data_IF_615384360326
#
_entry.id   IF_615384360326
#
_cell.length_a   1.000
_cell.length_b   1.000
_cell.length_c   1.000
_cell.angle_alpha   90.00
_cell.angle_beta   90.00
_cell.angle_gamma   90.00
#
_symmetry.space_group_name_H-M   'P 1'
#
loop_
_entity.id
_entity.type
_entity.pdbx_description
1 polymer ?
#
# COMPACT_ATOMS: atom_id res chain seq x y z
N UNK A 1 29.75 -38.82 37.49
CA UNK A 1 30.24 -38.48 36.13
C UNK A 1 28.79 -37.60 35.54
N UNK A 2 28.35 -36.44 35.90
CA UNK A 2 26.75 -35.78 35.35
C UNK A 2 27.12 -35.01 33.96
N UNK A 3 26.54 -35.69 32.89
CA UNK A 3 26.72 -35.41 31.53
C UNK A 3 25.56 -34.44 31.62
N UNK A 4 25.80 -32.88 31.56
CA UNK A 4 25.26 -31.86 31.22
C UNK A 4 24.79 -31.93 29.60
N UNK A 5 24.05 -32.07 29.25
CA UNK A 5 22.73 -31.82 28.01
C UNK A 5 22.77 -30.57 27.31
N UNK A 6 23.37 -29.81 27.24
CA UNK A 6 23.43 -28.11 26.66
C UNK A 6 22.05 -28.77 25.57
N UNK A 7 20.79 -28.12 26.08
CA UNK A 7 19.60 -28.02 24.98
C UNK A 7 19.75 -26.73 24.17
N UNK A 8 20.35 -26.48 22.56
CA UNK A 8 20.02 -25.31 21.84
C UNK A 8 18.64 -25.22 21.78
N UNK A 9 18.05 -24.13 21.87
CA UNK A 9 16.49 -24.00 21.49
C UNK A 9 16.71 -22.63 20.29
N UNK A 10 16.85 -23.08 19.24
CA UNK A 10 16.79 -22.37 17.77
C UNK A 10 15.19 -22.25 17.89
N UNK A 11 15.22 -20.39 18.27
CA UNK A 11 14.00 -19.67 17.80
C UNK A 11 14.15 -18.97 16.47
N UNK A 12 13.27 -20.11 15.44
CA UNK A 12 13.24 -19.33 14.44
C UNK A 12 12.03 -18.47 14.67
N UNK A 13 12.60 -16.84 14.19
CA UNK A 13 12.07 -15.78 13.85
C UNK A 13 11.62 -15.99 12.72
N UNK A 14 9.38 -15.92 13.07
CA UNK A 14 8.72 -16.13 12.12
C UNK A 14 9.03 -14.80 11.16
N UNK A 15 9.67 -14.40 9.94
CA UNK A 15 9.64 -13.88 9.56
C UNK A 15 8.40 -13.19 8.38
N UNK A 16 7.43 -12.72 8.98
CA UNK A 16 6.20 -12.12 8.01
C UNK A 16 6.60 -11.68 6.50
N UNK A 17 6.68 -12.25 5.61
CA UNK A 17 7.23 -11.15 4.61
C UNK A 17 5.82 -10.54 4.35
N UNK A 18 6.30 -9.30 3.66
CA UNK A 18 5.33 -7.76 3.47
C UNK A 18 4.62 -8.20 1.97
N UNK A 19 3.52 -8.21 1.79
CA UNK A 19 2.67 -8.01 0.53
C UNK A 19 3.53 -7.71 -0.63
N UNK A 20 3.62 -8.87 -1.89
CA UNK A 20 3.97 -8.65 -2.71
C UNK A 20 3.79 -8.19 -3.99
N UNK A 21 3.27 -7.49 -4.15
CA UNK A 21 1.95 -6.92 -5.43
C UNK A 21 3.10 -7.23 -6.67
N UNK A 22 2.34 -7.57 -7.40
CA UNK A 22 3.08 -8.42 -8.65
C UNK A 22 4.37 -8.94 -8.55
N UNK A 23 4.91 -9.90 -7.23
CA UNK A 23 6.12 -10.06 -6.95
C UNK A 23 6.91 -9.21 -6.66
N UNK A 24 6.73 -7.90 -6.56
CA UNK A 24 7.51 -6.93 -5.72
C UNK A 24 7.48 -6.79 -4.13
N UNK A 25 8.01 -7.21 -3.70
CA UNK A 25 7.92 -7.07 -1.96
C UNK A 25 7.81 -5.67 -1.09
N UNK A 26 6.95 -5.19 -0.85
CA UNK A 26 7.09 -4.35 0.00
C UNK A 26 8.21 -3.71 0.99
N UNK A 27 8.77 -2.46 1.23
CA UNK A 27 10.09 -2.17 1.89
C UNK A 27 11.14 -2.82 1.66
N UNK A 28 11.36 -3.84 0.69
CA UNK A 28 11.87 -4.66 0.11
C UNK A 28 12.73 -4.12 -1.24
N UNK A 29 11.71 -4.34 -2.52
CA UNK A 29 12.08 -4.40 -3.72
C UNK A 29 11.92 -2.88 -4.03
N UNK A 30 13.18 -2.63 -4.81
CA UNK A 30 13.94 -1.00 -5.33
C UNK A 30 13.46 -0.66 -6.47
N UNK A 31 13.91 0.40 -6.70
CA UNK A 31 13.64 0.82 -8.17
C UNK A 31 14.22 0.61 -9.67
N UNK A 32 15.29 0.37 -9.50
CA UNK A 32 15.94 -0.75 -10.22
C UNK A 32 15.47 -1.75 -10.51
N UNK A 33 14.43 -2.64 -9.66
CA UNK A 33 13.97 -3.55 -9.77
C UNK A 33 12.85 -3.87 -10.30
N UNK A 34 12.15 -2.74 -9.78
CA UNK A 34 10.50 -2.31 -10.62
C UNK A 34 10.87 -2.24 -12.06
N UNK A 35 11.75 -1.29 -12.57
CA UNK A 35 11.61 -0.19 -13.49
C UNK A 35 12.40 -1.67 -14.47
N UNK A 36 13.27 -2.40 -14.39
CA UNK A 36 13.72 -4.01 -14.64
C UNK A 36 12.71 -4.72 -15.28
N UNK A 37 11.79 -4.42 -14.11
CA UNK A 37 10.05 -5.28 -14.71
C UNK A 37 9.20 -4.63 -15.60
N UNK A 38 9.20 -3.43 -15.03
CA UNK A 38 8.47 -2.70 -15.56
C UNK A 38 9.43 -1.07 -16.15
N UNK A 39 9.72 -1.45 -17.87
CA UNK A 39 10.64 -0.58 -18.94
C UNK A 39 9.97 0.87 -19.27
N UNK A 40 8.59 0.46 -19.85
CA UNK A 40 8.08 1.13 -19.93
C UNK A 40 7.36 2.30 -19.13
N UNK A 41 7.83 2.95 -18.24
CA UNK A 41 7.02 3.24 -17.23
C UNK A 41 7.01 4.78 -16.97
N UNK A 42 6.55 5.35 -17.08
CA UNK A 42 6.52 7.20 -16.51
C UNK A 42 6.90 8.07 -15.27
N UNK A 43 7.75 8.93 -15.25
CA UNK A 43 8.00 9.45 -14.31
C UNK A 43 7.15 10.07 -13.98
N UNK A 44 5.97 10.37 -12.37
CA UNK A 44 5.01 10.83 -11.81
C UNK A 44 5.28 12.19 -11.03
N UNK A 45 6.85 12.02 -10.68
CA UNK A 45 7.77 13.49 -9.98
C UNK A 45 8.24 12.68 -8.79
N UNK A 46 8.08 13.06 -7.51
CA UNK A 46 8.61 13.05 -6.50
C UNK A 46 7.13 13.34 -5.15
N UNK A 47 7.23 12.14 -4.28
CA UNK A 47 6.16 12.05 -3.47
C UNK A 47 6.43 13.30 -2.34
N UNK A 48 5.67 14.26 -1.63
CA UNK A 48 5.44 14.70 -0.45
C UNK A 48 5.64 13.84 0.02
N UNK A 49 5.30 12.68 0.78
CA UNK A 49 4.96 11.97 1.54
C UNK A 49 6.57 11.53 2.13
N UNK A 50 7.16 10.71 0.85
CA UNK A 50 8.63 10.13 1.35
C UNK A 50 9.37 10.83 0.99
N UNK A 51 9.41 11.69 0.14
CA UNK A 51 10.58 12.45 -0.74
C UNK A 51 11.23 11.65 -1.92
N UNK A 52 10.89 10.36 -2.16
CA UNK A 52 11.22 9.11 -3.04
C UNK A 52 10.59 9.46 -4.44
N UNK A 53 10.69 8.66 -5.45
CA UNK A 53 10.37 8.76 -6.96
C UNK A 53 8.78 8.55 -6.25
N UNK A 54 8.39 8.89 -7.91
CA UNK A 54 7.02 7.90 -8.33
C UNK A 54 6.76 7.82 -9.42
N UNK A 55 6.72 6.52 -10.22
CA UNK A 55 6.40 6.41 -11.08
C UNK A 55 4.94 5.38 -11.40
N UNK A 56 4.50 5.78 -13.08
CA UNK A 56 3.55 5.14 -13.23
C UNK A 56 3.99 3.86 -14.42
N UNK A 57 2.61 3.12 -14.22
CA UNK A 57 2.90 1.74 -15.22
C UNK A 57 1.70 1.72 -15.94
N UNK A 58 1.49 1.89 -17.47
CA UNK A 58 0.52 1.82 -18.10
C UNK A 58 -0.46 0.40 -17.33
N UNK A 59 -1.67 0.56 -17.67
CA UNK A 59 -2.80 -0.74 -16.92
C UNK A 59 -2.49 -2.21 -18.13
N UNK A 60 -1.64 -1.85 -19.51
CA UNK A 60 -1.89 -2.92 -20.31
C UNK A 60 -0.56 -3.86 -20.10
N UNK A 61 0.55 -3.51 -19.23
CA UNK A 61 1.49 -4.16 -18.80
C UNK A 61 1.32 -4.84 -17.40
N UNK A 62 -0.11 -5.39 -17.32
CA UNK A 62 -1.15 -5.98 -15.96
C UNK A 62 -1.92 -6.54 -16.88
N UNK A 63 -1.79 -8.21 -16.94
CA UNK A 63 -2.60 -9.04 -16.90
C UNK A 63 -3.91 -9.47 -15.77
N UNK A 64 -4.49 -8.40 -15.61
CA UNK A 64 -5.34 -8.05 -14.78
C UNK A 64 -6.49 -7.04 -15.17
N UNK A 65 -7.48 -8.16 -15.26
CA UNK A 65 -9.28 -7.56 -16.02
C UNK A 65 -9.44 -6.56 -15.00
N UNK A 66 -10.29 -5.64 -15.72
CA UNK A 66 -10.78 -4.83 -14.98
C UNK A 66 -9.73 -3.16 -14.69
N UNK A 67 -8.74 -3.57 -14.24
CA UNK A 67 -7.83 -2.78 -13.97
C UNK A 67 -7.71 -1.51 -15.14
N UNK A 68 -7.73 0.22 -14.30
CA UNK A 68 -7.74 1.19 -15.10
C UNK A 68 -6.76 2.06 -15.19
N UNK A 69 -6.19 2.56 -16.43
CA UNK A 69 -5.31 3.53 -16.76
C UNK A 69 -3.75 2.89 -16.15
N UNK A 70 -3.73 3.27 -14.84
CA UNK A 70 -2.37 2.61 -14.71
C UNK A 70 -1.54 2.30 -13.14
N UNK A 71 -0.73 1.91 -13.14
CA UNK A 71 -0.42 1.34 -11.34
C UNK A 71 0.61 2.14 -10.77
N UNK A 72 0.06 3.23 -9.82
CA UNK A 72 1.28 3.83 -9.33
C UNK A 72 1.83 3.12 -8.47
N UNK A 73 3.73 3.59 -8.26
CA UNK A 73 4.31 2.83 -7.51
C UNK A 73 4.97 3.51 -6.79
N UNK A 74 5.25 4.20 -5.40
CA UNK A 74 5.75 5.33 -4.61
C UNK A 74 6.85 4.60 -4.06
N UNK A 75 8.17 5.19 -3.96
CA UNK A 75 9.33 4.80 -3.37
C UNK A 75 10.05 6.07 -2.29
N UNK A 76 10.92 5.41 -1.49
CA UNK A 76 11.20 6.27 -0.40
C UNK A 76 12.32 6.70 -0.70
N UNK A 77 13.36 7.36 0.10
CA UNK A 77 14.77 8.62 -0.43
C UNK A 77 15.86 7.26 -0.42
N UNK A 78 15.50 6.55 -0.21
CA UNK A 78 16.63 5.02 -0.37
C UNK A 78 16.06 4.07 -1.76
N UNK A 79 14.94 4.73 -2.28
CA UNK A 79 14.53 3.73 -3.68
C UNK A 79 13.81 2.83 -3.34
N UNK A 80 13.40 2.95 -2.07
CA UNK A 80 12.29 1.33 -1.79
C UNK A 80 11.32 1.41 -1.80
N UNK A 81 10.72 0.54 -2.27
CA UNK A 81 8.91 0.15 -2.80
C UNK A 81 8.08 0.35 -1.16
N UNK A 82 7.40 1.94 -1.34
CA UNK A 82 6.80 1.66 -0.02
C UNK A 82 5.18 1.89 -0.34
N UNK A 83 4.53 1.98 -1.51
CA UNK A 83 3.27 2.00 -1.80
C UNK A 83 3.24 1.53 -3.41
N UNK A 84 2.34 0.22 -3.49
CA UNK A 84 1.90 0.05 -4.99
C UNK A 84 0.34 0.56 -4.74
N UNK A 85 -0.57 1.03 -5.89
CA UNK A 85 -2.18 1.32 -5.47
C UNK A 85 -2.37 1.33 -7.12
N UNK A 86 -3.45 0.48 -7.54
CA UNK A 86 -4.14 0.50 -8.48
C UNK A 86 -5.51 0.31 -7.97
N UNK A 87 -6.08 0.96 -9.72
CA UNK A 87 -7.50 1.70 -9.50
C UNK A 87 -7.93 0.45 -10.51
N UNK A 88 -9.48 0.43 -10.43
CA UNK A 88 -10.50 -0.48 -10.82
C UNK A 88 -11.48 0.03 -10.93
N UNK A 89 -12.81 -0.37 -11.88
CA UNK A 89 -13.61 -0.14 -11.83
C UNK A 89 -14.62 -0.50 -10.82
N UNK A 90 -16.02 -0.50 -10.29
CA UNK A 90 -16.39 -0.17 -8.25
C UNK A 90 -17.10 -1.92 -8.64
N UNK A 91 -17.26 -2.45 -9.29
CA UNK A 91 -18.20 -3.49 -9.97
C UNK A 91 -17.11 -4.76 -9.34
N UNK A 92 -15.76 -4.65 -9.52
CA UNK A 92 -14.69 -5.61 -9.35
C UNK A 92 -14.52 -5.45 -7.45
N UNK A 93 -15.14 -4.81 -6.48
CA UNK A 93 -14.69 -4.92 -5.13
C UNK A 93 -14.92 -5.82 -4.77
N UNK A 94 -16.01 -7.58 -4.91
CA UNK A 94 -15.96 -8.92 -4.15
C UNK A 94 -14.87 -9.50 -4.75
N UNK A 95 -15.13 -9.37 -6.13
CA UNK A 95 -13.34 -10.36 -6.43
C UNK A 95 -12.27 -10.09 -5.88
N UNK A 96 -12.14 -8.35 -6.03
CA UNK A 96 -10.89 -8.41 -5.44
C UNK A 96 -10.66 -8.80 -4.09
N UNK A 97 -11.67 -8.31 -3.44
CA UNK A 97 -11.59 -8.72 -1.37
C UNK A 97 -11.38 -9.88 -1.37
N UNK A 98 -12.37 -10.75 -2.29
CA UNK A 98 -11.76 -12.64 -2.46
C UNK A 98 -10.65 -12.82 -1.93
N UNK A 99 -9.53 -12.35 -3.18
CA UNK A 99 -8.48 -12.25 -3.83
C UNK A 99 -7.68 -12.01 -2.28
N UNK A 100 -8.20 -11.33 -1.58
CA UNK A 100 -7.34 -10.68 -0.90
C UNK A 100 -7.48 -11.51 0.99
N UNK A 101 -8.27 -12.46 0.39
CA UNK A 101 -8.54 -13.45 1.84
C UNK A 101 -7.23 -14.04 2.25
N UNK A 102 -6.30 -14.10 2.16
CA UNK A 102 -4.90 -14.56 2.73
C UNK A 102 -4.55 -13.75 3.88
N UNK A 103 -4.65 -12.58 3.71
CA UNK A 103 -4.57 -11.26 4.87
C UNK A 103 -5.64 -11.10 5.72
N UNK A 104 -4.68 -10.73 6.68
CA UNK A 104 -5.77 -10.42 8.25
C UNK A 104 -6.50 -9.73 7.84
N UNK A 105 -8.05 -9.16 7.88
CA UNK A 105 -8.69 -8.41 8.20
C UNK A 105 -8.54 -7.68 9.27
N UNK A 106 -8.40 -5.98 9.24
CA UNK A 106 -8.62 -5.29 10.85
C UNK A 106 -9.17 -4.30 10.83
N UNK A 107 -10.28 -3.92 9.89
CA UNK A 107 -11.42 -3.34 9.57
C UNK A 107 -12.01 -3.68 8.37
N UNK A 108 -13.63 -3.37 8.45
CA UNK A 108 -14.63 -3.88 7.18
C UNK A 108 -15.54 -3.11 7.49
N UNK A 109 -15.79 -1.92 6.95
CA UNK A 109 -17.26 -1.57 6.75
C UNK A 109 -18.02 -1.27 4.91
N UNK A 110 -18.88 -2.38 4.78
CA UNK A 110 -19.94 -2.46 3.41
C UNK A 110 -20.94 -2.64 3.91
N UNK A 111 -21.47 -0.93 3.58
CA UNK A 111 -23.04 -0.89 4.18
C UNK A 111 -23.37 -1.87 2.60
N UNK A 112 -24.85 -1.77 2.63
CA UNK A 112 -25.89 -2.14 1.83
C UNK A 112 -25.49 -0.85 0.92
N UNK A 113 -25.73 0.67 1.13
CA UNK A 113 -25.65 1.86 0.91
C UNK A 113 -24.73 2.80 1.37
N UNK A 114 -23.74 3.46 0.65
CA UNK A 114 -22.58 4.29 0.85
C UNK A 114 -21.28 3.78 0.64
N UNK A 115 -20.04 4.42 0.93
CA UNK A 115 -18.79 3.44 0.75
C UNK A 115 -18.36 2.17 1.29
N UNK A 116 -17.73 1.63 0.31
CA UNK A 116 -17.46 0.33 1.01
C UNK A 116 -15.59 0.57 1.35
N UNK A 117 -15.30 0.18 2.75
CA UNK A 117 -14.05 0.07 2.66
C UNK A 117 -13.33 -0.77 3.52
N UNK A 118 -12.53 -1.60 2.91
CA UNK A 118 -11.75 -2.68 3.51
C UNK A 118 -10.26 -2.54 4.12
N UNK A 119 -9.60 -2.83 5.30
CA UNK A 119 -8.29 -2.65 5.59
C UNK A 119 -7.77 -4.38 6.04
N UNK A 120 -6.47 -4.40 5.65
CA UNK A 120 -5.94 -5.74 5.84
C UNK A 120 -4.79 -5.26 6.48
N UNK A 121 -3.93 -6.57 7.21
CA UNK A 121 -2.73 -6.43 7.82
C UNK A 121 -2.25 -7.59 6.93
N UNK A 122 -0.68 -7.81 6.68
CA UNK A 122 0.36 -8.34 6.82
C UNK A 122 1.49 -7.93 6.95
N UNK A 123 2.32 -8.53 7.91
CA UNK A 123 3.75 -8.08 7.74
C UNK A 123 3.47 -6.56 8.73
N UNK A 124 4.75 -5.83 7.92
CA UNK A 124 4.92 -4.64 8.45
C UNK A 124 4.07 -3.47 7.44
N UNK A 125 2.96 -4.02 6.89
CA UNK A 125 2.52 -3.61 5.91
C UNK A 125 0.16 -3.79 6.22
N UNK A 126 0.32 -2.57 5.28
CA UNK A 126 -1.71 -2.19 4.89
C UNK A 126 -2.04 -2.79 3.32
N UNK A 127 -2.85 -3.21 3.70
CA UNK A 127 -3.49 -3.18 1.95
C UNK A 127 -4.86 -2.35 2.72
N UNK A 128 -5.34 -1.59 1.87
CA UNK A 128 -6.84 -0.69 1.70
C UNK A 128 -7.42 -0.99 0.61
N UNK A 129 -8.61 -1.64 0.52
CA UNK A 129 -9.61 -1.73 -0.65
C UNK A 129 -10.99 -0.15 -0.48
N UNK A 130 -11.01 0.67 -1.02
CA UNK A 130 -11.79 1.66 -1.03
C UNK A 130 -12.99 1.78 -1.84
N UNK A 131 -13.74 1.78 -1.92
CA UNK A 131 -14.77 2.08 -3.47
C UNK A 131 -15.74 3.15 -2.53
N UNK A 132 -15.89 4.39 -3.00
CA UNK A 132 -16.34 5.45 -3.39
C UNK A 132 -17.76 5.46 -3.65
N UNK A 133 -18.82 5.81 -2.47
CA UNK A 133 -20.04 5.30 -3.18
C UNK A 133 -20.37 6.52 -4.76
N UNK A 134 -20.17 7.39 -4.56
CA UNK A 134 -19.90 8.59 -5.47
C UNK A 134 -19.16 8.87 -6.92
N UNK A 135 -18.67 7.71 -6.82
CA UNK A 135 -17.63 7.00 -7.74
C UNK A 135 -17.95 6.18 -8.80
N UNK A 136 -17.48 5.82 -10.09
CA UNK A 136 -17.35 4.97 -10.65
C UNK A 136 -16.21 3.41 -10.49
N UNK A 137 -15.08 4.20 -9.69
CA UNK A 137 -14.14 4.10 -9.49
C UNK A 137 -13.64 3.55 -8.25
N UNK A 138 -12.91 2.43 -7.49
CA UNK A 138 -12.05 1.59 -6.43
C UNK A 138 -10.90 1.59 -6.47
N UNK A 139 -10.28 1.85 -5.43
CA UNK A 139 -8.20 1.85 -5.24
C UNK A 139 -8.19 0.68 -4.07
N UNK A 140 -7.28 -0.35 -4.94
CA UNK A 140 -6.76 -0.96 -4.05
C UNK A 140 -5.28 -0.76 -3.58
N UNK A 141 -5.26 -0.42 -2.20
CA UNK A 141 -3.44 0.48 -1.98
C UNK A 141 -2.84 -0.20 -1.19
N UNK A 142 -1.76 -1.16 -1.47
CA UNK A 142 -0.66 -1.77 -0.91
C UNK A 142 0.24 -0.78 -0.14
N UNK A 143 0.51 -0.43 0.84
CA UNK A 143 1.33 0.72 1.89
C UNK A 143 1.98 -0.15 2.90
N UNK A 144 3.51 0.57 3.08
CA UNK A 144 3.80 0.23 4.66
C UNK A 144 3.72 0.75 5.83
N UNK A 145 3.70 0.34 6.38
CA UNK A 145 3.32 1.05 7.94
C UNK A 145 4.09 2.52 7.92
N UNK A 146 5.74 2.31 7.80
CA UNK A 146 6.06 3.69 7.69
C UNK A 146 5.12 5.11 6.67
N UNK A 147 4.85 4.18 5.28
CA UNK A 147 4.27 4.96 4.86
C UNK A 147 2.93 5.94 5.30
N UNK A 148 2.36 5.10 5.78
CA UNK A 148 1.44 5.07 6.65
C UNK A 148 0.90 6.56 7.50
N UNK A 149 2.20 5.92 8.58
CA UNK A 149 3.11 7.14 9.83
C UNK A 149 2.57 8.07 8.79
N UNK A 150 4.32 8.35 7.41
CA UNK A 150 4.01 9.72 6.96
C UNK A 150 3.02 10.26 6.51
N UNK A 151 2.11 9.79 5.87
CA UNK A 151 0.57 10.31 5.28
C UNK A 151 -0.02 10.99 6.48
N UNK A 152 -0.05 10.28 7.58
CA UNK A 152 -1.01 10.40 8.98
C UNK A 152 -0.50 11.47 9.38
N UNK A 153 1.36 11.85 9.10
CA UNK A 153 1.46 13.16 9.93
C UNK A 153 1.59 14.26 9.18
N UNK A 154 1.65 13.47 7.75
CA UNK A 154 1.11 15.26 7.03
C UNK A 154 0.10 15.58 6.88
N UNK A 155 -0.95 14.90 7.05
CA UNK A 155 -2.54 14.88 7.20
C UNK A 155 -2.40 15.85 8.48
N UNK A 156 -2.21 15.60 9.71
CA UNK A 156 -2.36 16.30 11.08
C UNK A 156 -1.86 17.65 10.48
N UNK A 157 -0.62 17.63 10.54
CA UNK A 157 0.37 19.06 10.11
C UNK A 157 -0.60 19.96 9.06
N UNK A 158 -0.98 19.23 7.83
CA UNK A 158 -1.78 20.29 7.60
C UNK A 158 -3.34 20.99 7.47
N UNK A 159 -4.05 19.84 8.61
CA UNK A 159 -5.07 20.26 9.54
C UNK A 159 -4.82 21.71 10.61
N UNK A 160 -3.54 21.44 11.29
CA UNK A 160 -2.72 22.22 12.46
C UNK A 160 -3.02 23.62 11.39
N UNK A 161 -2.26 23.59 10.33
CA UNK A 161 -2.00 24.70 9.55
C UNK A 161 -3.88 25.57 8.98
N UNK A 162 -4.27 24.75 8.38
CA UNK A 162 -5.41 25.54 8.35
C UNK A 162 -6.36 25.75 9.62
N UNK A 163 -5.87 25.40 10.80
CA UNK A 163 -7.02 26.09 11.99
C UNK A 163 -5.81 26.94 12.03
N UNK A 164 -4.73 27.18 11.74
CA UNK A 164 -4.45 28.28 12.74
C UNK A 164 -4.34 29.28 11.44
N UNK A 165 -4.30 29.09 10.36
CA UNK A 165 -4.75 30.40 9.24
C UNK A 165 -6.58 30.60 9.72
N UNK A 166 -7.30 30.10 9.78
CA UNK A 166 -8.43 30.28 10.20
C UNK A 166 -8.89 31.05 11.27
N UNK A 167 -7.71 30.67 12.51
CA UNK A 167 -7.61 31.84 13.42
C UNK A 167 -6.97 32.92 13.53
N UNK A 168 -6.50 32.93 12.66
CA UNK A 168 -5.72 33.96 11.81
C UNK A 168 -6.27 35.08 11.27
N UNK A 169 -7.96 35.01 10.87
CA UNK A 169 -8.70 35.54 9.91
C UNK A 169 -9.86 35.89 10.64
N UNK A 170 -9.85 35.36 12.10
CA UNK A 170 -11.13 36.05 12.97
C UNK A 170 -10.60 36.65 13.84
#
# INVERSE_FOLDING_TARGET
MKKIFLFCIFYTTVIFANPMPFGLELGKANFDEVVKKYPNFSNAGTSIYTGGKIIEVSSSDFELEGLKDKVLFIFDKENRLTLVQLKFHKDRFNDILSSLSKYKIIKKEVPYVGNRYVKLQDGDCKIELESPHLSFEMYLTYKTNQFEKLYKDYIKKEEQERKNKQNSIL
#
